data_IF_600630880300
#
_entry.id   IF_600630880300
#
_cell.length_a   1.000
_cell.length_b   1.000
_cell.length_c   1.000
_cell.angle_alpha   90.00
_cell.angle_beta   90.00
_cell.angle_gamma   90.00
#
_symmetry.space_group_name_H-M   'P 1'
#
loop_
_entity.id
_entity.type
_entity.pdbx_description
1 polymer ?
#
# COMPACT_ATOMS: atom_id res chain seq x y z
N UNK A 1 21.87 24.97 -4.30
CA UNK A 1 20.94 24.00 -4.78
C UNK A 1 19.84 24.37 -3.39
N UNK A 2 18.38 24.15 -4.48
CA UNK A 2 17.27 24.18 -3.26
C UNK A 2 16.57 23.04 -3.06
N UNK A 3 15.61 22.52 -2.22
CA UNK A 3 14.93 21.59 -2.18
C UNK A 3 12.89 21.90 -2.83
N UNK A 4 12.51 21.48 -2.82
CA UNK A 4 11.14 21.40 -3.47
C UNK A 4 10.46 20.48 -3.08
N UNK A 5 9.14 21.06 -1.96
CA UNK A 5 8.41 20.29 -1.46
C UNK A 5 6.70 20.44 -1.85
N UNK A 6 6.37 19.72 -2.48
CA UNK A 6 4.76 19.48 -2.56
C UNK A 6 4.17 19.16 -1.27
N UNK A 7 3.62 20.07 -0.37
CA UNK A 7 2.93 20.14 0.84
C UNK A 7 1.37 20.74 0.68
N UNK A 8 0.24 19.19 1.40
CA UNK A 8 -0.50 20.01 1.82
C UNK A 8 -1.53 20.71 3.15
N UNK A 9 -2.24 21.23 3.44
CA UNK A 9 -2.45 21.67 4.44
C UNK A 9 -3.39 20.54 4.92
N UNK A 10 -3.09 20.12 6.19
CA UNK A 10 -3.31 19.09 7.04
C UNK A 10 -5.27 19.00 7.47
N UNK A 11 -5.52 20.89 7.42
CA UNK A 11 -7.07 20.17 8.02
C UNK A 11 -8.11 20.83 6.53
N UNK A 12 -7.05 20.58 5.26
CA UNK A 12 -7.80 20.74 4.30
C UNK A 12 -7.74 20.54 2.90
N UNK A 13 -7.33 19.14 2.92
CA UNK A 13 -6.09 18.56 1.82
C UNK A 13 -6.57 18.50 0.60
N UNK A 14 -7.40 19.54 -0.04
CA UNK A 14 -7.38 20.58 -1.23
C UNK A 14 -6.40 21.68 -1.33
N UNK A 15 -6.04 21.89 -0.21
CA UNK A 15 -5.71 23.04 -0.36
C UNK A 15 -3.82 22.29 0.03
N UNK A 16 -2.87 22.78 -1.50
CA UNK A 16 -1.55 22.20 -1.67
C UNK A 16 -0.63 23.62 -1.79
N UNK A 17 0.52 23.62 -1.72
CA UNK A 17 1.65 24.27 -2.00
C UNK A 17 3.06 23.84 -2.77
N UNK A 18 3.41 24.38 -3.12
CA UNK A 18 4.98 24.08 -3.67
C UNK A 18 5.91 24.88 -2.81
N UNK A 19 6.69 24.26 -1.45
CA UNK A 19 7.42 25.29 -0.68
C UNK A 19 9.55 25.03 -1.61
N UNK A 20 10.01 26.03 -1.25
CA UNK A 20 11.18 25.72 -1.86
C UNK A 20 12.09 26.25 -0.95
N UNK A 21 13.31 25.68 0.06
CA UNK A 21 13.94 25.83 0.82
C UNK A 21 15.88 25.49 0.27
N UNK A 22 16.60 26.52 1.07
CA UNK A 22 17.79 25.99 0.55
C UNK A 22 17.91 24.31 1.41
N UNK A 23 19.25 24.38 0.12
CA UNK A 23 20.01 22.66 0.97
C UNK A 23 21.14 23.35 1.80
N UNK A 24 20.73 23.05 2.81
CA UNK A 24 22.23 23.16 4.10
C UNK A 24 23.31 22.27 3.55
N UNK A 25 24.70 22.91 3.89
CA UNK A 25 25.90 21.19 3.78
C UNK A 25 25.11 20.60 4.29
N UNK A 26 26.30 19.14 3.96
CA UNK A 26 25.91 18.41 4.68
C UNK A 26 26.83 18.18 5.72
N UNK A 27 26.32 17.52 6.85
CA UNK A 27 27.00 16.90 8.35
C UNK A 27 27.56 15.66 7.75
N UNK A 28 28.60 15.47 8.82
CA UNK A 28 29.04 14.38 8.55
C UNK A 28 28.11 12.97 9.34
N UNK A 29 27.95 12.10 8.56
CA UNK A 29 27.60 10.75 8.75
C UNK A 29 26.09 11.17 8.08
N UNK A 30 25.92 12.16 7.13
CA UNK A 30 24.64 12.29 6.40
C UNK A 30 24.85 11.72 4.71
N UNK A 31 23.88 11.50 4.14
CA UNK A 31 23.90 11.68 2.74
C UNK A 31 22.36 12.19 2.31
N UNK A 32 22.70 12.51 1.19
CA UNK A 32 21.65 13.41 0.47
C UNK A 32 21.57 12.55 -0.79
N UNK A 33 19.62 12.67 -1.12
CA UNK A 33 19.21 11.81 -1.83
C UNK A 33 18.62 13.15 -2.98
N UNK A 34 18.79 12.97 -4.72
CA UNK A 34 17.94 13.69 -5.39
C UNK A 34 16.94 12.28 -5.81
N UNK A 35 15.48 12.86 -5.43
CA UNK A 35 14.01 11.70 -5.63
C UNK A 35 13.76 12.05 -6.78
N UNK A 36 14.42 10.75 -7.74
CA UNK A 36 13.99 10.99 -9.36
C UNK A 36 13.23 10.78 -9.47
N UNK A 37 11.98 9.72 -8.55
CA UNK A 37 10.49 9.01 -9.58
C UNK A 37 9.80 8.59 -8.12
N UNK A 38 8.63 9.06 -7.63
CA UNK A 38 7.54 8.22 -7.00
C UNK A 38 6.48 8.24 -7.64
N UNK A 39 5.64 7.00 -6.96
CA UNK A 39 3.92 6.91 -7.02
C UNK A 39 3.34 7.92 -6.18
N UNK A 40 2.42 8.32 -6.97
CA UNK A 40 0.59 8.87 -6.17
C UNK A 40 -0.24 8.21 -6.24
N UNK A 41 -0.84 7.22 -5.19
CA UNK A 41 -2.36 6.56 -5.61
C UNK A 41 -3.22 6.99 -4.33
N UNK A 42 -4.36 6.00 -4.57
CA UNK A 42 -5.23 6.75 -3.44
C UNK A 42 -4.91 6.81 -1.96
N UNK A 43 -3.50 5.44 -2.20
CA UNK A 43 -3.21 4.86 -0.53
C UNK A 43 -2.18 5.84 0.20
N UNK A 44 -1.51 6.92 -0.61
CA UNK A 44 -0.73 8.23 0.15
C UNK A 44 -2.17 9.39 0.31
N UNK A 45 -3.27 9.42 -0.50
CA UNK A 45 -4.48 10.11 0.25
C UNK A 45 -4.92 10.00 1.31
N UNK A 46 -4.95 7.95 1.66
CA UNK A 46 -4.70 7.44 3.16
C UNK A 46 -4.09 8.10 4.08
N UNK A 47 -2.55 7.92 3.67
CA UNK A 47 -1.64 8.36 4.64
C UNK A 47 -1.92 9.87 5.26
N UNK A 48 -2.21 10.87 4.25
CA UNK A 48 -2.54 12.30 4.46
C UNK A 48 -3.67 12.38 5.97
N UNK A 49 -4.75 11.48 5.24
CA UNK A 49 -5.95 11.64 6.03
C UNK A 49 -6.15 11.23 7.31
N UNK A 50 -5.08 10.02 7.77
CA UNK A 50 -4.76 9.59 9.07
C UNK A 50 -3.55 9.87 9.61
N UNK A 51 -2.67 11.09 9.12
CA UNK A 51 -1.43 11.83 9.42
C UNK A 51 -1.19 11.81 10.72
N UNK A 52 -2.57 12.07 11.53
CA UNK A 52 -1.71 12.35 12.84
C UNK A 52 -2.26 10.91 13.54
N UNK A 53 -3.50 10.20 13.21
CA UNK A 53 -4.42 8.94 14.16
C UNK A 53 -3.14 7.90 13.78
N UNK A 54 -2.30 7.90 12.44
CA UNK A 54 -1.19 6.92 12.17
C UNK A 54 0.31 7.32 12.06
N UNK A 55 0.13 8.36 12.73
CA UNK A 55 1.93 9.01 13.08
C UNK A 55 2.42 9.52 11.37
N UNK A 56 2.15 9.62 10.42
CA UNK A 56 2.21 9.45 8.97
C UNK A 56 2.89 10.63 8.76
N UNK A 57 2.55 12.05 9.07
CA UNK A 57 3.11 13.50 9.06
C UNK A 57 4.77 13.43 9.97
N UNK A 58 5.15 12.19 10.93
CA UNK A 58 6.31 12.37 11.41
C UNK A 58 7.45 11.85 10.44
N UNK A 59 6.84 11.03 9.60
CA UNK A 59 7.91 10.94 8.31
C UNK A 59 8.98 12.35 8.20
N UNK A 60 7.99 13.19 7.80
CA UNK A 60 8.84 13.88 7.13
C UNK A 60 7.80 15.26 7.40
N UNK A 61 8.74 15.79 8.62
CA UNK A 61 7.89 17.25 9.16
C UNK A 61 8.41 18.08 8.56
N UNK A 62 7.69 19.64 8.26
CA UNK A 62 7.75 20.49 7.63
C UNK A 62 7.68 21.63 8.95
N UNK A 63 8.63 22.82 7.99
CA UNK A 63 8.72 23.69 9.05
C UNK A 63 7.77 24.42 10.58
N UNK A 64 6.58 24.52 9.07
CA UNK A 64 5.14 24.74 9.41
C UNK A 64 4.36 23.63 9.65
N UNK A 65 3.94 23.69 11.23
CA UNK A 65 3.18 22.61 11.84
C UNK A 65 1.93 22.09 10.59
N UNK A 66 1.23 23.07 11.02
CA UNK A 66 -0.03 23.40 9.84
C UNK A 66 0.45 22.72 8.40
N UNK A 67 1.45 22.82 7.64
CA UNK A 67 1.51 21.57 6.82
C UNK A 67 2.03 20.14 6.66
N UNK A 68 1.95 19.56 5.62
CA UNK A 68 2.26 18.17 6.10
C UNK A 68 2.92 17.83 4.85
N UNK A 69 3.64 16.67 4.47
CA UNK A 69 4.76 16.15 2.94
C UNK A 69 4.10 14.56 3.56
N UNK A 70 3.27 14.62 2.45
CA UNK A 70 2.46 12.85 2.19
C UNK A 70 3.78 12.19 1.93
N UNK A 71 3.51 11.40 2.48
CA UNK A 71 4.77 10.03 1.91
C UNK A 71 4.55 9.36 0.74
N UNK A 72 5.37 9.01 0.02
CA UNK A 72 5.18 8.04 -1.49
C UNK A 72 6.61 7.10 -1.28
N UNK A 73 6.47 6.01 -2.26
CA UNK A 73 7.27 4.85 -2.39
C UNK A 73 7.68 5.33 -3.96
N UNK A 74 9.54 5.48 -3.82
CA UNK A 74 9.72 5.72 -5.05
C UNK A 74 11.20 5.55 -4.84
N UNK A 75 11.86 6.00 -5.93
CA UNK A 75 13.18 5.94 -6.47
C UNK A 75 14.14 7.26 -6.12
N UNK A 76 15.24 6.80 -5.57
CA UNK A 76 16.52 8.42 -5.42
C UNK A 76 17.91 7.73 -5.54
N UNK A 77 18.24 8.62 -6.09
CA UNK A 77 20.23 8.77 -5.99
C UNK A 77 20.81 9.65 -5.32
N UNK A 78 21.53 9.06 -4.76
CA UNK A 78 22.84 9.59 -3.92
C UNK A 78 23.10 10.68 -4.38
N UNK A 79 23.22 12.23 -4.46
CA UNK A 79 24.12 13.40 -4.86
C UNK A 79 25.00 13.99 -3.92
N UNK A 80 25.51 13.20 -2.82
CA UNK A 80 26.42 13.73 -1.55
C UNK A 80 26.62 12.77 -0.72
N UNK A 81 27.33 12.54 -0.37
CA UNK A 81 27.35 11.62 0.79
C UNK A 81 28.80 12.11 1.90
N UNK A 82 28.49 12.21 3.31
CA UNK A 82 29.87 12.04 4.30
C UNK A 82 29.54 10.91 4.84
N UNK A 83 28.74 10.06 4.44
CA UNK A 83 28.69 8.80 5.21
C UNK A 83 29.46 7.62 4.42
N UNK A 84 30.11 7.17 5.57
CA UNK A 84 30.93 6.23 5.03
C UNK A 84 30.33 4.86 4.31
N UNK A 85 30.51 3.97 3.50
CA UNK A 85 29.70 3.31 2.74
C UNK A 85 28.81 3.39 1.93
N UNK A 86 28.57 4.66 1.80
CA UNK A 86 27.68 5.15 0.47
C UNK A 86 28.12 6.34 -0.45
N UNK A 87 28.08 5.37 -1.74
CA UNK A 87 28.67 6.53 -2.84
C UNK A 87 27.76 7.06 -3.56
N UNK A 88 27.92 8.39 -4.50
CA UNK A 88 27.91 8.82 -4.88
C UNK A 88 27.02 8.59 -6.29
N UNK A 89 26.00 8.26 -6.72
CA UNK A 89 25.46 7.72 -7.84
C UNK A 89 24.36 6.19 -7.38
N UNK A 90 24.72 5.90 -6.70
CA UNK A 90 23.79 4.77 -6.04
C UNK A 90 22.16 4.87 -5.77
N UNK A 91 21.89 3.93 -6.06
CA UNK A 91 20.08 4.57 -6.22
C UNK A 91 19.54 3.36 -5.57
N UNK A 92 18.67 4.24 -4.81
CA UNK A 92 17.67 3.61 -3.54
C UNK A 92 16.47 3.58 -3.98
N UNK A 93 15.21 2.42 -3.60
CA UNK A 93 13.68 2.40 -3.54
C UNK A 93 13.87 2.61 -2.28
N UNK A 94 13.02 3.79 -1.84
CA UNK A 94 12.09 3.76 -0.33
C UNK A 94 11.45 4.35 -0.24
N UNK A 95 10.86 4.97 0.95
CA UNK A 95 10.07 5.69 1.23
C UNK A 95 10.29 7.50 1.42
N UNK A 96 9.62 8.18 0.87
CA UNK A 96 10.43 9.62 0.21
C UNK A 96 8.93 10.82 0.96
N UNK A 97 9.41 12.23 1.34
CA UNK A 97 8.43 13.07 1.11
C UNK A 97 8.23 13.36 -0.63
N UNK A 98 7.31 14.16 -0.87
CA UNK A 98 6.73 14.40 -2.59
C UNK A 98 7.51 15.73 -2.65
N UNK A 99 9.21 15.44 -2.26
CA UNK A 99 9.89 16.38 -2.80
C UNK A 99 11.11 16.34 -3.89
N UNK A 100 12.08 16.96 -4.36
CA UNK A 100 13.18 17.24 -4.95
C UNK A 100 14.14 16.36 -4.56
N UNK A 101 14.76 16.69 -2.85
CA UNK A 101 15.58 16.38 -2.07
C UNK A 101 15.67 15.53 -0.66
N UNK A 102 15.99 14.79 -0.25
CA UNK A 102 16.32 14.47 1.08
C UNK A 102 17.48 14.13 1.38
N UNK A 103 17.66 14.63 2.99
CA UNK A 103 19.03 14.63 3.59
C UNK A 103 18.40 13.63 4.13
N UNK A 104 19.61 12.60 4.98
CA UNK A 104 19.08 11.34 5.88
C UNK A 104 20.43 11.26 6.41
N UNK A 105 20.20 10.31 7.53
CA UNK A 105 21.05 10.16 8.84
C UNK A 105 21.14 8.18 8.68
N UNK A 106 22.02 7.89 7.86
CA UNK A 106 22.22 6.32 7.57
C UNK A 106 22.70 5.74 8.45
N UNK A 107 21.96 4.15 9.38
CA UNK A 107 22.82 3.60 10.12
C UNK A 107 22.56 2.07 9.40
N UNK A 108 23.20 1.20 10.11
CA UNK A 108 23.26 0.04 9.57
C UNK A 108 23.23 -0.08 8.16
N UNK A 109 24.03 0.44 7.68
CA UNK A 109 24.94 0.00 5.89
C UNK A 109 25.44 -0.84 5.83
N UNK A 110 24.80 -1.65 4.93
CA UNK A 110 25.44 -2.42 4.44
C UNK A 110 24.43 -2.53 2.49
N UNK A 111 25.50 -4.16 2.08
CA UNK A 111 25.24 -4.20 0.70
C UNK A 111 23.38 -3.70 0.02
N UNK A 112 23.08 -4.16 1.18
CA UNK A 112 21.47 -3.98 0.97
C UNK A 112 20.54 -2.80 0.71
N UNK A 113 21.05 -1.75 1.37
CA UNK A 113 20.76 -0.31 2.20
C UNK A 113 20.94 -0.28 3.27
N UNK A 114 20.46 0.43 3.83
CA UNK A 114 20.22 1.12 5.37
C UNK A 114 18.86 1.88 5.54
N UNK A 115 19.12 1.95 7.17
CA UNK A 115 18.09 2.57 7.79
C UNK A 115 18.68 4.11 7.82
N UNK A 116 17.28 5.02 7.78
CA UNK A 116 17.50 6.06 8.38
C UNK A 116 17.42 6.12 10.17
N UNK A 117 18.35 6.70 10.40
CA UNK A 117 18.15 6.97 12.00
C UNK A 117 18.08 8.76 12.72
N UNK A 118 16.76 9.25 11.73
CA UNK A 118 16.80 10.48 12.40
C UNK A 118 15.58 10.17 13.74
N UNK A 119 16.33 11.53 14.68
CA UNK A 119 15.61 10.92 15.72
C UNK A 119 13.90 11.10 15.86
N UNK A 120 13.11 11.85 14.67
CA UNK A 120 12.05 11.99 14.95
C UNK A 120 11.54 10.81 14.10
N UNK A 121 12.24 9.76 13.61
CA UNK A 121 11.37 8.54 12.79
C UNK A 121 11.60 7.29 13.97
N UNK A 122 12.33 7.05 14.77
CA UNK A 122 12.90 6.16 15.60
C UNK A 122 11.85 5.64 16.41
N UNK A 123 10.63 6.04 16.86
CA UNK A 123 9.59 5.55 17.70
C UNK A 123 8.68 4.80 15.93
N UNK A 124 8.81 4.91 15.03
CA UNK A 124 7.89 4.79 13.73
C UNK A 124 8.33 2.97 13.13
N UNK A 125 7.59 3.42 12.79
CA UNK A 125 7.87 1.64 12.34
C UNK A 125 9.08 1.31 11.23
N UNK A 126 10.09 0.14 11.58
CA UNK A 126 11.23 0.69 10.70
C UNK A 126 11.07 0.05 9.11
N UNK A 127 10.19 -0.27 8.70
CA UNK A 127 9.74 -1.05 7.04
C UNK A 127 10.01 0.59 6.55
N UNK A 128 9.52 1.28 7.10
CA UNK A 128 9.70 2.38 6.47
C UNK A 128 10.57 3.86 6.28
N UNK A 129 11.89 3.34 7.30
CA UNK A 129 12.80 3.68 7.47
C UNK A 129 13.92 3.04 6.60
N UNK A 130 13.48 2.16 6.35
CA UNK A 130 14.68 1.27 5.26
C UNK A 130 14.63 1.91 3.93
N UNK A 131 15.67 1.93 3.31
CA UNK A 131 16.08 2.37 2.02
C UNK A 131 16.85 0.95 1.07
N UNK A 132 16.25 0.52 0.49
CA UNK A 132 17.00 -0.74 -0.28
C UNK A 132 17.84 -0.46 -1.45
N UNK A 133 18.83 -0.83 -1.45
CA UNK A 133 19.94 -0.42 -2.57
C UNK A 133 19.79 -0.99 -3.88
N UNK A 134 19.42 -0.90 -4.86
CA UNK A 134 18.39 -1.23 -6.68
C UNK A 134 19.93 -2.17 -6.68
N UNK A 135 20.94 -1.92 -6.36
CA UNK A 135 22.08 -2.94 -7.40
C UNK A 135 21.98 -4.71 -6.77
N UNK A 136 21.30 -4.64 -5.50
CA UNK A 136 21.26 -6.19 -4.47
C UNK A 136 19.76 -6.42 -4.56
N UNK A 137 18.52 -5.48 -4.46
CA UNK A 137 17.67 -5.89 -5.01
C UNK A 137 16.76 -6.70 -5.71
N UNK A 138 16.38 -8.42 -5.44
CA UNK A 138 15.78 -9.41 -6.25
C UNK A 138 14.59 -8.86 -6.29
N UNK A 139 13.95 -7.91 -5.79
CA UNK A 139 12.47 -7.35 -6.60
C UNK A 139 13.00 -6.15 -7.59
N UNK A 140 14.15 -5.76 -7.86
CA UNK A 140 14.37 -4.91 -8.92
C UNK A 140 14.70 -5.16 -9.94
N UNK A 141 14.19 -4.49 -10.90
CA UNK A 141 14.58 -4.64 -12.54
C UNK A 141 14.23 -3.17 -12.87
N UNK A 142 15.41 -2.23 -13.42
CA UNK A 142 15.40 -0.99 -14.64
C UNK A 142 13.67 -0.98 -15.37
N UNK A 143 13.67 -1.94 -16.00
CA UNK A 143 12.42 -1.91 -17.17
C UNK A 143 11.02 -2.00 -15.99
N UNK A 144 11.12 -1.92 -14.81
CA UNK A 144 9.84 -2.30 -14.07
C UNK A 144 10.04 -1.49 -12.92
N UNK A 145 10.83 -0.19 -13.00
CA UNK A 145 10.46 0.62 -11.67
C UNK A 145 9.60 1.28 -11.69
N UNK A 146 8.74 1.96 -12.61
CA UNK A 146 7.54 2.60 -12.87
C UNK A 146 6.24 1.78 -11.80
N UNK A 147 6.48 0.68 -12.44
CA UNK A 147 5.63 -0.31 -11.66
C UNK A 147 6.13 -1.15 -9.89
N UNK A 148 7.41 -0.82 -9.83
CA UNK A 148 7.85 -1.64 -8.67
C UNK A 148 7.27 -0.12 -7.64
N UNK A 149 7.93 1.15 -7.79
CA UNK A 149 6.98 2.12 -7.44
C UNK A 149 5.72 2.14 -7.06
N UNK A 150 5.06 2.04 -7.52
CA UNK A 150 3.06 2.22 -7.68
C UNK A 150 2.51 0.49 -7.12
N UNK A 151 3.48 -0.31 -7.27
CA UNK A 151 2.59 -1.74 -6.55
C UNK A 151 2.95 -2.61 -5.61
N UNK A 152 4.56 -2.29 -5.58
CA UNK A 152 6.09 -2.70 -4.43
C UNK A 152 4.77 -2.66 -2.77
N UNK A 153 4.97 -1.86 -2.96
CA UNK A 153 4.18 -1.72 -1.19
C UNK A 153 2.66 -2.35 -1.02
N UNK A 154 1.91 -2.04 -1.84
CA UNK A 154 0.65 -2.90 -2.12
C UNK A 154 0.85 -4.11 -2.43
N UNK A 155 1.41 -4.82 -3.52
CA UNK A 155 1.43 -5.78 -3.51
C UNK A 155 2.27 -7.10 -2.34
N UNK A 156 2.67 -5.95 -1.47
CA UNK A 156 3.57 -7.16 -0.40
C UNK A 156 2.23 -7.05 0.70
N UNK A 157 1.39 -6.12 0.67
CA UNK A 157 0.42 -6.78 1.99
C UNK A 157 -0.48 -7.49 0.77
N UNK A 158 -1.07 -8.08 -0.40
CA UNK A 158 -1.19 -8.59 -1.02
C UNK A 158 -0.98 -10.18 -0.61
N UNK A 159 0.05 -10.23 -0.83
CA UNK A 159 0.91 -11.52 -0.86
C UNK A 159 1.05 -11.74 0.57
N UNK A 160 0.79 -11.00 1.70
CA UNK A 160 0.88 -11.53 3.05
C UNK A 160 -0.76 -11.26 3.61
N UNK A 161 -1.24 -11.31 3.13
CA UNK A 161 -3.24 -11.33 3.21
C UNK A 161 -3.24 -12.87 2.65
N UNK A 162 -3.11 -13.23 1.56
CA UNK A 162 -3.23 -14.54 1.39
C UNK A 162 -2.10 -15.79 2.06
N UNK A 163 -1.22 -15.05 2.14
CA UNK A 163 -0.49 -16.24 2.94
C UNK A 163 -0.94 -16.41 4.08
N UNK A 164 -1.02 -15.26 5.22
CA UNK A 164 -2.17 -15.61 6.41
C UNK A 164 -3.54 -15.44 6.56
N UNK A 165 -4.71 -15.79 5.37
CA UNK A 165 -5.55 -16.68 4.98
C UNK A 165 -5.71 -18.03 4.87
N UNK A 166 -4.04 -18.20 4.38
CA UNK A 166 -3.65 -19.73 4.25
C UNK A 166 -3.23 -20.57 5.54
N UNK A 167 -2.03 -19.53 5.87
CA UNK A 167 -1.17 -19.97 7.83
C UNK A 167 -2.40 -20.00 9.08
N UNK A 168 -3.94 -20.29 8.41
CA UNK A 168 -5.23 -20.08 9.11
C UNK A 168 -6.02 -21.18 8.58
N UNK A 169 -5.93 -21.50 7.99
CA UNK A 169 -6.77 -22.78 7.19
C UNK A 169 -7.66 -22.03 6.52
N UNK A 170 -7.81 -21.23 5.97
CA UNK A 170 -9.23 -19.73 5.54
C UNK A 170 -9.94 -19.88 6.89
N UNK A 171 -9.55 -20.07 7.95
CA UNK A 171 -10.40 -20.02 9.31
C UNK A 171 -11.90 -21.31 9.32
N UNK A 172 -11.36 -22.62 8.20
CA UNK A 172 -12.21 -23.54 8.14
C UNK A 172 -13.59 -23.27 7.20
N UNK A 173 -13.03 -22.02 6.38
CA UNK A 173 -14.13 -22.44 5.44
C UNK A 173 -14.00 -22.98 3.75
N UNK A 174 -12.96 -23.99 4.34
CA UNK A 174 -12.77 -25.02 2.89
C UNK A 174 -13.13 -26.37 3.69
N UNK A 175 -13.51 -26.57 4.66
CA UNK A 175 -13.64 -27.46 5.78
C UNK A 175 -15.01 -28.44 5.24
N UNK A 176 -14.78 -29.79 5.07
CA UNK A 176 -15.45 -30.91 4.68
C UNK A 176 -15.43 -30.80 3.35
N UNK A 177 -14.56 -30.85 2.42
CA UNK A 177 -14.80 -30.70 0.92
C UNK A 177 -15.23 -29.45 -0.11
N UNK A 178 -15.46 -28.43 1.03
CA UNK A 178 -16.23 -27.43 0.75
C UNK A 178 -15.77 -26.39 -0.21
N UNK A 179 -15.91 -25.16 -1.18
CA UNK A 179 -15.34 -24.40 -1.61
C UNK A 179 -15.62 -23.09 -0.95
N UNK A 180 -14.95 -22.63 -0.08
CA UNK A 180 -14.91 -21.64 0.32
C UNK A 180 -14.73 -20.10 -0.02
N UNK A 181 -15.81 -18.99 -0.23
CA UNK A 181 -16.24 -17.85 -1.07
C UNK A 181 -15.05 -16.75 -0.44
N UNK A 182 -13.97 -16.85 -0.80
CA UNK A 182 -13.20 -14.94 -0.59
C UNK A 182 -13.97 -13.70 -0.99
N UNK A 183 -14.52 -12.99 -0.06
CA UNK A 183 -15.21 -12.14 -1.09
C UNK A 183 -14.38 -11.13 -0.41
N UNK A 184 -13.91 -9.68 -1.65
CA UNK A 184 -12.99 -9.13 -1.72
C UNK A 184 -14.03 -7.84 -2.13
N UNK A 185 -13.55 -6.57 -1.10
CA UNK A 185 -14.24 -5.72 -1.41
C UNK A 185 -13.69 -4.12 -2.72
N UNK A 186 -14.13 -3.65 -3.26
CA UNK A 186 -12.92 -2.72 -4.11
C UNK A 186 -12.40 -3.45 -4.77
N UNK A 187 -12.24 -4.76 -5.70
CA UNK A 187 -12.46 -5.56 -6.42
C UNK A 187 -11.15 -4.68 -7.70
N UNK A 188 -11.56 -3.31 -7.86
CA UNK A 188 -10.53 -2.48 -9.33
C UNK A 188 -9.25 -1.94 -7.93
N UNK A 189 -9.26 -2.16 -6.75
CA UNK A 189 -7.99 -1.67 -6.44
C UNK A 189 -7.00 -2.34 -6.36
N UNK A 190 -5.94 -1.80 -6.58
CA UNK A 190 -4.04 -2.51 -6.61
C UNK A 190 -4.42 -3.69 -5.80
N UNK A 191 -4.23 -3.29 -4.41
CA UNK A 191 -4.22 -4.31 -3.26
C UNK A 191 -5.13 -5.33 -3.33
N UNK A 192 -6.41 -5.17 -3.37
CA UNK A 192 -7.49 -6.28 -3.99
C UNK A 192 -7.56 -7.13 -5.03
N UNK A 193 -6.81 -6.28 -6.26
CA UNK A 193 -6.77 -7.42 -7.47
C UNK A 193 -5.33 -8.39 -7.21
N UNK A 194 -4.03 -7.55 -6.38
CA UNK A 194 -3.10 -7.92 -5.84
C UNK A 194 -3.26 -9.25 -5.00
N UNK A 195 -4.28 -9.31 -4.00
CA UNK A 195 -4.82 -10.32 -3.16
C UNK A 195 -5.39 -11.52 -4.11
N UNK A 196 -6.65 -10.83 -4.77
CA UNK A 196 -6.72 -11.54 -5.52
C UNK A 196 -6.41 -12.84 -7.38
N UNK A 197 -5.00 -12.06 -7.24
CA UNK A 197 -3.59 -12.56 -7.73
C UNK A 197 -3.30 -13.67 -7.33
N UNK A 198 -3.00 -13.87 -5.85
CA UNK A 198 -1.93 -14.55 -5.24
C UNK A 198 -3.69 -15.89 -4.89
N UNK A 199 -4.48 -15.47 -4.66
CA UNK A 199 -5.60 -16.31 -3.91
C UNK A 199 -6.41 -16.95 -5.27
N UNK A 200 -6.39 -16.85 -6.31
CA UNK A 200 -6.65 -17.59 -7.52
C UNK A 200 -6.25 -18.64 -8.28
N UNK A 201 -4.46 -18.65 -7.27
CA UNK A 201 -3.43 -19.66 -7.94
C UNK A 201 -3.86 -20.78 -6.58
N UNK A 202 -4.85 -21.17 -5.29
CA UNK A 202 -5.21 -22.12 -4.83
C UNK A 202 -6.40 -23.17 -4.91
N UNK A 203 -6.39 -24.01 -4.75
CA UNK A 203 -7.65 -24.89 -4.72
C UNK A 203 -8.40 -24.78 -3.47
N UNK A 204 -9.32 -25.09 -3.96
CA UNK A 204 -10.58 -25.46 -3.08
C UNK A 204 -11.12 -23.91 -2.44
N UNK A 205 -10.93 -22.78 -3.34
CA UNK A 205 -11.55 -21.51 -2.72
C UNK A 205 -12.18 -20.97 -4.18
N UNK A 206 -13.17 -20.03 -4.14
CA UNK A 206 -13.90 -19.31 -4.96
C UNK A 206 -13.33 -17.57 -4.62
N UNK A 207 -12.76 -17.36 -5.54
CA UNK A 207 -12.41 -15.70 -5.04
C UNK A 207 -13.45 -14.83 -5.96
N UNK A 208 -14.43 -14.18 -5.31
CA UNK A 208 -15.35 -12.97 -5.34
C UNK A 208 -14.85 -11.86 -4.97
N UNK A 209 -15.02 -10.92 -6.68
CA UNK A 209 -14.82 -9.55 -6.40
C UNK A 209 -16.09 -8.80 -6.15
N UNK A 210 -16.25 -7.84 -5.46
CA UNK A 210 -16.76 -7.02 -5.15
C UNK A 210 -16.49 -5.39 -5.51
N UNK A 211 -17.47 -4.83 -6.58
CA UNK A 211 -17.20 -3.42 -7.24
C UNK A 211 -18.30 -2.86 -7.40
N UNK A 212 -18.01 -1.47 -7.96
CA UNK A 212 -19.14 -0.38 -8.44
C UNK A 212 -19.33 -1.07 -10.05
N UNK A 213 -20.17 -0.88 -10.64
CA UNK A 213 -20.99 -0.79 -11.76
C UNK A 213 -19.70 -0.40 -13.15
N UNK A 214 -19.31 0.92 -13.02
CA UNK A 214 -18.21 1.23 -13.52
C UNK A 214 -17.26 0.85 -13.64
N UNK A 215 -16.50 0.18 -12.55
CA UNK A 215 -15.31 -1.28 -12.73
C UNK A 215 -15.36 -2.55 -12.92
N UNK A 216 -17.05 -2.73 -13.48
CA UNK A 216 -16.78 -4.48 -13.87
C UNK A 216 -16.07 -5.10 -14.96
N UNK A 217 -15.98 -4.16 -16.45
CA UNK A 217 -15.21 -4.25 -17.15
C UNK A 217 -13.55 -4.27 -17.01
N UNK A 218 -13.51 -3.32 -16.17
CA UNK A 218 -11.79 -3.69 -15.92
C UNK A 218 -11.19 -4.83 -14.99
N UNK A 219 -12.55 -4.84 -14.27
CA UNK A 219 -11.93 -6.47 -13.06
C UNK A 219 -12.15 -7.59 -13.92
N UNK A 220 -13.11 -7.56 -14.92
CA UNK A 220 -13.18 -9.02 -15.89
C UNK A 220 -12.03 -9.39 -16.46
N UNK A 221 -10.87 -8.02 -16.95
CA UNK A 221 -9.91 -7.94 -17.62
C UNK A 221 -8.68 -8.28 -17.10
N UNK A 222 -9.02 -8.47 -15.57
CA UNK A 222 -7.76 -9.16 -14.67
C UNK A 222 -7.47 -10.42 -14.58
N UNK A 223 -8.95 -11.35 -14.72
CA UNK A 223 -8.47 -12.67 -14.90
C UNK A 223 -7.85 -13.46 -13.88
N UNK A 224 -8.67 -12.61 -12.28
CA UNK A 224 -7.58 -13.08 -11.54
C UNK A 224 -8.64 -13.32 -10.29
N UNK A 225 -10.19 -12.81 -10.56
CA UNK A 225 -11.56 -13.36 -9.93
C UNK A 225 -12.13 -14.14 -10.90
N UNK A 226 -12.78 -15.47 -9.52
CA UNK A 226 -13.86 -16.78 -10.28
C UNK A 226 -14.57 -16.10 -10.56
N UNK A 227 -15.73 -15.04 -9.73
CA UNK A 227 -16.74 -14.43 -10.08
C UNK A 227 -16.78 -12.95 -9.60
N UNK A 228 -17.43 -11.66 -10.38
CA UNK A 228 -17.38 -10.86 -9.93
C UNK A 228 -19.12 -9.99 -10.03
N UNK A 229 -19.37 -9.53 -8.94
CA UNK A 229 -20.45 -8.54 -8.52
C UNK A 229 -20.31 -7.48 -8.13
N UNK A 230 -21.85 -6.39 -8.19
CA UNK A 230 -21.55 -5.28 -8.47
C UNK A 230 -22.30 -5.62 -6.61
N UNK A 231 -21.92 -4.22 -5.54
CA UNK A 231 -22.62 -4.34 -4.26
C UNK A 231 -23.78 -4.70 -3.87
N UNK A 232 -24.71 -4.41 -5.02
CA UNK A 232 -26.08 -4.67 -4.91
C UNK A 232 -26.55 -6.14 -5.21
N UNK A 233 -25.36 -6.63 -5.46
CA UNK A 233 -26.09 -8.30 -6.02
C UNK A 233 -25.32 -9.50 -5.16
N UNK A 234 -25.02 -9.18 -4.14
CA UNK A 234 -24.64 -9.88 -2.80
C UNK A 234 -25.71 -10.94 -2.56
N UNK A 235 -27.09 -11.06 -3.04
CA UNK A 235 -28.24 -11.75 -3.12
C UNK A 235 -27.36 -13.16 -3.90
N UNK A 236 -26.93 -12.86 -4.85
CA UNK A 236 -26.52 -13.89 -5.71
C UNK A 236 -24.86 -15.10 -4.92
N UNK A 237 -24.93 -14.75 -3.78
CA UNK A 237 -23.97 -15.75 -3.29
C UNK A 237 -24.51 -16.21 -2.37
N UNK A 238 -25.03 -17.55 -1.95
CA UNK A 238 -25.48 -18.55 -0.87
C UNK A 238 -25.58 -17.63 0.40
N UNK A 239 -26.42 -17.89 1.12
CA UNK A 239 -26.67 -16.96 2.50
C UNK A 239 -26.07 -17.98 3.58
N UNK A 240 -25.82 -18.87 3.22
CA UNK A 240 -25.02 -20.47 4.08
C UNK A 240 -23.65 -20.65 3.79
N UNK A 241 -23.04 -19.82 2.56
CA UNK A 241 -21.89 -20.12 2.06
C UNK A 241 -21.12 -20.12 2.55
N UNK A 242 -20.00 -20.70 3.17
CA UNK A 242 -18.82 -20.39 4.16
C UNK A 242 -18.01 -19.96 3.11
N UNK A 243 -17.59 -18.33 3.80
CA UNK A 243 -17.50 -17.30 3.40
C UNK A 243 -15.79 -16.44 4.10
N UNK A 244 -15.22 -16.10 3.77
CA UNK A 244 -14.08 -15.05 4.58
C UNK A 244 -14.40 -13.50 3.65
N UNK A 245 -14.25 -12.54 4.17
CA UNK A 245 -15.02 -11.04 4.11
C UNK A 245 -13.24 -10.56 4.49
N UNK A 246 -12.89 -9.70 3.02
CA UNK A 246 -11.70 -8.93 3.01
C UNK A 246 -12.01 -7.67 2.22
N UNK A 247 -12.21 -6.59 3.41
CA UNK A 247 -12.44 -5.02 3.48
C UNK A 247 -11.88 -4.41 2.93
N UNK A 248 -11.45 -4.23 1.51
CA UNK A 248 -10.41 -3.01 1.04
C UNK A 248 -11.51 -1.60 0.53
N UNK A 249 -12.51 -1.85 0.79
CA UNK A 249 -13.41 -0.60 0.90
C UNK A 249 -13.32 0.43 1.68
N UNK A 250 -13.97 -0.12 2.99
CA UNK A 250 -13.81 0.32 4.11
C UNK A 250 -14.96 1.06 4.40
N UNK A 251 -15.95 0.38 3.75
CA UNK A 251 -17.44 1.18 4.00
C UNK A 251 -18.03 0.15 4.99
N UNK A 252 -18.44 1.16 5.92
CA UNK A 252 -19.29 0.50 6.77
C UNK A 252 -21.05 -0.19 6.69
N UNK A 253 -21.66 0.34 5.49
CA UNK A 253 -22.87 -0.04 5.33
C UNK A 253 -22.83 -1.50 4.40
N UNK A 254 -21.46 -1.61 3.59
CA UNK A 254 -21.30 -2.87 2.91
C UNK A 254 -20.75 -3.75 4.21
N UNK A 255 -19.89 -3.63 5.09
CA UNK A 255 -19.67 -4.39 5.72
C UNK A 255 -20.65 -4.90 6.99
N UNK A 256 -22.13 -3.95 7.39
CA UNK A 256 -23.46 -4.41 8.09
C UNK A 256 -24.04 -5.40 7.39
N UNK A 257 -24.01 -5.11 5.57
CA UNK A 257 -24.32 -5.76 4.65
C UNK A 257 -24.09 -7.43 4.69
N UNK A 258 -22.55 -7.51 4.64
CA UNK A 258 -22.23 -8.68 4.10
C UNK A 258 -22.28 -9.59 6.11
N UNK A 259 -21.71 -8.88 6.69
CA UNK A 259 -21.99 -9.93 8.29
C UNK A 259 -23.22 -9.75 8.42
N UNK A 260 -24.90 -9.29 8.07
CA UNK A 260 -25.96 -9.59 8.17
C UNK A 260 -26.60 -10.71 7.18
N UNK A 261 -25.84 -10.48 5.58
CA UNK A 261 -26.47 -11.71 4.49
C UNK A 261 -25.75 -13.06 4.85
N UNK A 262 -24.64 -13.27 5.14
CA UNK A 262 -23.81 -14.33 5.32
C UNK A 262 -23.84 -15.18 6.97
N UNK A 263 -24.28 -16.18 7.05
CA UNK A 263 -25.01 -16.91 8.54
C UNK A 263 -23.52 -17.38 8.76
N UNK A 264 -22.47 -17.99 7.45
CA UNK A 264 -21.40 -18.57 7.78
C UNK A 264 -20.40 -18.03 7.50
N UNK A 265 -20.33 -17.08 8.07
CA UNK A 265 -19.00 -15.92 7.68
C UNK A 265 -18.02 -16.37 8.95
N UNK A 266 -16.75 -16.76 8.55
CA UNK A 266 -15.97 -17.32 9.13
C UNK A 266 -14.74 -16.50 9.45
N UNK A 267 -14.43 -15.57 8.40
CA UNK A 267 -13.89 -14.58 9.25
C UNK A 267 -13.58 -13.39 8.62
N UNK A 268 -13.54 -11.84 9.06
CA UNK A 268 -13.91 -10.77 8.73
C UNK A 268 -12.80 -9.91 8.79
N UNK A 269 -11.44 -9.06 7.72
CA UNK A 269 -10.20 -8.08 8.17
C UNK A 269 -10.57 -7.09 7.31
N UNK A 270 -10.71 -6.20 7.74
CA UNK A 270 -9.91 -4.68 7.10
C UNK A 270 -9.03 -4.42 6.85
N UNK A 271 -8.59 -4.00 5.59
CA UNK A 271 -7.43 -3.59 5.36
C UNK A 271 -7.00 -2.12 5.32
N UNK A 272 -6.22 -1.55 6.10
CA UNK A 272 -5.85 -0.33 6.12
C UNK A 272 -6.84 0.46 7.05
N UNK A 273 -6.53 2.00 7.08
CA UNK A 273 -7.06 2.79 8.27
C UNK A 273 -7.79 3.13 7.74
N UNK A 274 -8.76 2.63 6.88
CA UNK A 274 -10.19 3.77 6.71
C UNK A 274 -11.25 3.77 7.81
N UNK A 275 -11.17 2.72 8.54
CA UNK A 275 -11.87 2.77 10.16
C UNK A 275 -10.94 2.68 11.26
N UNK A 276 -10.52 3.64 11.70
CA UNK A 276 -9.67 3.33 12.78
C UNK A 276 -10.79 3.74 13.65
N UNK A 277 -11.14 4.30 13.77
CA UNK A 277 -12.65 4.57 14.56
C UNK A 277 -13.60 3.80 15.27
N UNK A 278 -13.93 2.94 14.07
CA UNK A 278 -14.75 1.44 13.89
C UNK A 278 -13.61 0.31 14.53
N UNK A 279 -12.69 0.31 14.80
CA UNK A 279 -11.53 -0.79 15.03
C UNK A 279 -11.47 -0.78 16.82
N UNK A 280 -12.05 0.71 17.40
CA UNK A 280 -11.90 0.59 18.97
C UNK A 280 -10.48 1.65 19.54
N UNK A 281 -9.98 2.07 18.09
CA UNK A 281 -8.81 2.92 18.66
C UNK A 281 -9.05 4.25 19.33
N UNK A 282 -10.32 4.57 19.23
CA UNK A 282 -10.99 5.63 20.05
C UNK A 282 -12.51 5.44 21.25
N UNK A 283 -12.52 5.24 22.24
CA UNK A 283 -13.47 5.26 22.71
C UNK A 283 -14.18 6.67 22.71
N UNK A 284 -14.91 7.08 21.89
CA UNK A 284 -15.94 8.18 21.94
C UNK A 284 -16.36 7.51 23.68
N UNK A 285 -16.46 8.53 24.55
CA UNK A 285 -17.14 8.13 25.97
C UNK A 285 -18.72 8.75 25.53
N UNK A 286 -19.45 7.88 25.28
CA UNK A 286 -21.12 7.81 25.60
C UNK A 286 -22.12 6.99 23.97
N UNK A 287 -20.83 7.04 23.23
CA UNK A 287 -21.82 6.55 22.12
C UNK A 287 -22.15 4.55 22.03
N UNK A 288 -23.76 4.08 22.19
CA UNK A 288 -23.71 2.92 22.43
C UNK A 288 -23.43 2.11 20.82
N UNK A 289 -21.68 1.21 20.48
CA UNK A 289 -21.09 1.01 19.18
C UNK A 289 -22.73 0.08 18.59
N UNK A 290 -22.92 0.47 17.33
CA UNK A 290 -23.70 -0.73 16.70
C UNK A 290 -22.67 -1.42 16.34
N UNK A 291 -22.77 -3.20 17.02
CA UNK A 291 -22.07 -4.02 17.00
C UNK A 291 -22.87 -4.84 15.77
N UNK A 292 -21.75 -5.11 15.11
CA UNK A 292 -21.95 -5.37 13.59
C UNK A 292 -22.51 -6.92 14.10
N UNK A 293 -23.10 -7.76 13.43
CA UNK A 293 -23.56 -9.10 13.52
C UNK A 293 -22.18 -9.94 13.06
N UNK A 294 -22.26 -11.74 14.25
CA UNK A 294 -21.50 -12.77 13.46
C UNK A 294 -19.82 -12.26 14.21
N UNK A 295 -19.30 -12.83 13.26
CA UNK A 295 -17.67 -12.46 13.53
C UNK A 295 -17.26 -11.06 13.16
N UNK A 296 -16.18 -10.88 14.88
CA UNK A 296 -15.68 -9.36 14.72
C UNK A 296 -14.89 -9.05 13.63
N UNK A 297 -15.01 -8.05 13.12
CA UNK A 297 -14.19 -7.54 12.01
C UNK A 297 -12.58 -6.87 12.72
N UNK A 298 -11.48 -7.97 12.36
CA UNK A 298 -9.91 -7.35 13.18
C UNK A 298 -9.18 -6.34 11.84
N UNK A 299 -8.51 -5.69 12.45
CA UNK A 299 -6.90 -5.14 11.78
C UNK A 299 -6.33 -6.10 11.01
N UNK A 300 -5.92 -6.23 9.75
CA UNK A 300 -4.77 -6.89 9.35
C UNK A 300 -3.75 -6.29 9.40
N UNK A 301 -2.53 -6.59 10.06
CA UNK A 301 -1.40 -5.87 10.27
C UNK A 301 -0.54 -6.68 9.56
N UNK A 302 0.33 -6.68 8.84
CA UNK A 302 1.11 -6.80 7.73
C UNK A 302 2.47 -6.95 8.54
N UNK A 303 2.89 -6.52 9.00
CA UNK A 303 4.05 -6.15 9.93
C UNK A 303 4.51 -7.35 10.62
N UNK A 304 3.17 -7.55 11.25
CA UNK A 304 3.16 -9.12 11.87
C UNK A 304 2.94 -10.73 11.38
N UNK A 305 2.41 -10.42 10.01
CA UNK A 305 2.56 -11.56 9.58
C UNK A 305 4.10 -11.30 8.89
N UNK A 306 4.59 -10.29 8.53
CA UNK A 306 5.95 -10.95 8.05
C UNK A 306 6.93 -11.20 9.89
N UNK A 307 6.77 -10.68 10.21
CA UNK A 307 7.31 -11.21 11.85
C UNK A 307 6.88 -13.00 12.16
N UNK A 308 6.43 -13.07 11.77
CA UNK A 308 5.29 -14.84 11.61
C UNK A 308 6.63 -15.21 11.15
N UNK A 309 6.40 -15.07 9.53
CA UNK A 309 7.17 -15.92 8.20
C UNK A 309 8.07 -15.77 8.49
N UNK A 310 9.31 -14.54 8.80
CA UNK A 310 10.68 -14.45 9.38
C UNK A 310 11.22 -15.30 10.39
N UNK A 311 10.14 -15.60 11.45
CA UNK A 311 10.47 -17.12 12.09
C UNK A 311 10.63 -18.22 11.47
N UNK A 312 8.85 -18.56 10.96
CA UNK A 312 9.15 -19.64 10.26
C UNK A 312 10.17 -20.41 9.15
N UNK A 313 10.35 -19.17 8.47
CA UNK A 313 11.07 -19.68 7.25
C UNK A 313 12.20 -18.75 7.02
N UNK A 314 12.74 -18.24 7.98
CA UNK A 314 13.68 -17.86 8.10
C UNK A 314 13.66 -16.26 6.99
N UNK A 315 14.34 -14.93 7.12
CA UNK A 315 14.29 -13.83 6.21
C UNK A 315 14.64 -14.20 4.89
N UNK A 316 15.34 -15.24 4.39
CA UNK A 316 16.02 -15.67 3.48
C UNK A 316 14.75 -16.01 2.44
N UNK A 317 14.16 -17.26 3.56
CA UNK A 317 12.64 -17.93 2.70
C UNK A 317 11.68 -17.29 2.58
N UNK A 318 10.98 -16.26 3.33
CA UNK A 318 9.91 -14.99 3.21
C UNK A 318 10.68 -14.18 1.92
N UNK A 319 11.85 -14.17 1.54
CA UNK A 319 12.46 -13.14 0.76
C UNK A 319 12.13 -13.79 -0.53
N UNK A 320 12.84 -15.02 -1.07
CA UNK A 320 12.71 -16.13 -1.90
C UNK A 320 11.11 -15.97 -1.84
N UNK A 321 10.13 -16.51 -1.35
CA UNK A 321 8.79 -16.80 -1.78
C UNK A 321 8.32 -15.20 -2.15
N UNK A 322 8.61 -14.25 -1.63
CA UNK A 322 7.96 -12.74 -2.30
C UNK A 322 8.66 -12.28 -3.54
N UNK A 323 10.02 -13.00 -3.93
CA UNK A 323 10.20 -12.33 -4.88
C UNK A 323 9.48 -13.19 -6.05
N UNK A 324 9.40 -14.57 -5.93
CA UNK A 324 9.11 -15.06 -6.94
C UNK A 324 7.60 -14.95 -7.41
N UNK A 325 6.40 -14.76 -6.33
CA UNK A 325 5.00 -14.30 -6.27
C UNK A 325 5.40 -13.35 -7.01
N UNK A 326 6.33 -11.86 -7.01
CA UNK A 326 6.99 -10.62 -6.94
C UNK A 326 6.86 -10.74 -8.51
N UNK A 327 7.63 -11.49 -9.24
CA UNK A 327 8.20 -11.79 -10.83
C UNK A 327 6.75 -12.15 -11.74
N UNK A 328 5.85 -12.91 -10.75
CA UNK A 328 4.70 -13.92 -11.44
C UNK A 328 3.75 -12.25 -11.39
N UNK A 329 3.30 -11.80 -10.79
CA UNK A 329 2.64 -10.37 -10.85
C UNK A 329 2.88 -9.62 -11.50
N UNK A 330 3.94 -8.94 -11.90
CA UNK A 330 4.90 -8.22 -12.52
C UNK A 330 4.83 -8.54 -13.88
N UNK A 331 5.02 -9.70 -13.97
CA UNK A 331 4.90 -10.36 -15.66
C UNK A 331 3.24 -9.93 -15.95
N UNK A 332 2.62 -10.50 -15.24
CA UNK A 332 1.25 -10.28 -15.63
C UNK A 332 0.62 -8.80 -15.65
N UNK A 333 0.89 -8.03 -14.91
CA UNK A 333 0.48 -6.47 -14.63
C UNK A 333 0.93 -5.62 -15.42
N UNK A 334 2.25 -5.92 -15.86
CA UNK A 334 2.92 -5.07 -16.31
C UNK A 334 3.35 -5.51 -18.29
N UNK A 335 3.32 -6.42 -18.05
CA UNK A 335 3.35 -7.13 -19.60
C UNK A 335 2.13 -7.96 -19.94
N UNK A 336 2.76 -8.26 -21.61
CA UNK A 336 1.39 -8.97 -22.22
C UNK A 336 0.48 -8.12 -23.04
N UNK A 337 -0.52 -8.71 -23.76
CA UNK A 337 -1.06 -7.46 -24.77
C UNK A 337 -2.30 -6.67 -24.21
N UNK A 338 -2.93 -6.87 -22.89
CA UNK A 338 -3.63 -6.35 -22.01
C UNK A 338 -3.21 -5.66 -20.73
N UNK A 339 -1.96 -5.36 -20.15
CA UNK A 339 -1.80 -4.68 -19.22
C UNK A 339 -2.51 -4.41 -18.21
N UNK A 340 -2.35 -4.70 -16.91
CA UNK A 340 -3.14 -4.33 -15.86
C UNK A 340 -3.32 -3.15 -15.61
N UNK A 341 -1.78 -2.62 -15.78
CA UNK A 341 -1.61 -1.24 -15.08
C UNK A 341 -0.72 -0.13 -16.27
N UNK A 342 -1.27 1.24 -16.33
CA UNK A 342 -0.53 1.77 -17.72
C UNK A 342 0.16 2.75 -16.80
N UNK A 343 1.11 3.08 -16.65
CA UNK A 343 1.99 3.74 -16.13
C UNK A 343 1.68 5.23 -16.99
N UNK A 344 1.51 5.84 -16.33
CA UNK A 344 1.75 8.02 -16.67
C UNK A 344 2.96 8.66 -16.02
N UNK A 345 4.06 9.06 -16.57
CA UNK A 345 5.09 9.99 -15.58
C UNK A 345 4.55 11.48 -15.90
N UNK A 346 4.76 12.09 -14.99
CA UNK A 346 4.48 13.43 -14.86
C UNK A 346 5.28 14.35 -14.02
N UNK A 347 6.05 15.42 -14.82
CA UNK A 347 6.99 16.06 -14.59
C UNK A 347 6.39 17.92 -14.55
N UNK A 348 6.80 18.14 -13.30
CA UNK A 348 7.19 19.54 -13.16
C UNK A 348 5.85 19.72 -12.09
N UNK A 349 5.79 21.03 -11.79
CA UNK A 349 4.68 21.81 -10.50
C UNK A 349 3.11 21.87 -11.17
N UNK A 350 2.89 21.69 -12.07
CA UNK A 350 1.23 22.30 -12.73
C UNK A 350 0.83 20.88 -12.60
N UNK A 351 2.04 19.87 -13.18
CA UNK A 351 1.39 18.30 -13.49
C UNK A 351 1.40 17.80 -12.08
N UNK A 352 1.83 17.93 -10.61
CA UNK A 352 1.54 17.39 -9.09
C UNK A 352 0.30 18.21 -8.97
N UNK A 353 -0.03 19.44 -9.08
CA UNK A 353 -1.32 19.83 -8.48
C UNK A 353 -2.49 19.09 -9.47
N UNK A 354 -2.59 18.72 -10.29
CA UNK A 354 -3.43 18.06 -11.19
C UNK A 354 -3.32 16.64 -10.70
N UNK A 355 -2.65 15.94 -10.77
CA UNK A 355 -2.45 14.67 -10.17
C UNK A 355 -3.40 13.95 -9.24
N UNK A 356 -2.58 15.37 -8.10
CA UNK A 356 -3.17 15.18 -6.37
C UNK A 356 -4.93 15.41 -6.14
N UNK A 357 -5.06 16.66 -7.13
CA UNK A 357 -6.57 16.82 -7.12
C UNK A 357 -7.15 15.22 -7.82
N UNK A 358 -6.62 14.93 -8.86
CA UNK A 358 -7.44 13.73 -9.56
C UNK A 358 -7.19 12.98 -8.82
N UNK A 359 -6.46 12.26 -8.01
CA UNK A 359 -6.27 10.85 -7.35
C UNK A 359 -6.65 11.56 -5.46
N UNK A 360 -7.20 12.71 -5.04
CA UNK A 360 -7.76 13.01 -3.92
C UNK A 360 -9.54 13.01 -4.10
N UNK A 361 -9.82 13.06 -6.03
CA UNK A 361 -11.53 13.27 -5.58
C UNK A 361 -11.73 11.82 -6.21
N UNK A 362 -10.84 10.62 -6.62
CA UNK A 362 -11.02 9.41 -6.55
C UNK A 362 -11.73 8.86 -7.97
N UNK A 363 -11.57 10.08 -8.69
CA UNK A 363 -12.11 9.58 -10.37
C UNK A 363 -10.89 9.29 -11.12
N UNK A 364 -9.69 8.65 -10.60
CA UNK A 364 -8.57 8.05 -11.66
C UNK A 364 -9.47 6.65 -12.46
N UNK A 365 -9.08 6.62 -13.33
CA UNK A 365 -9.09 5.01 -13.91
C UNK A 365 -8.18 3.83 -13.23
N UNK A 366 -8.71 3.07 -12.84
CA UNK A 366 -8.31 1.96 -11.90
C UNK A 366 -6.95 1.53 -13.12
N UNK A 367 -6.55 1.26 -14.53
CA UNK A 367 -5.37 0.85 -15.09
C UNK A 367 -4.80 2.34 -15.10
N UNK A 368 -4.78 3.19 -14.33
CA UNK A 368 -3.89 4.50 -14.31
C UNK A 368 -3.01 4.04 -13.75
N UNK A 369 -1.78 4.45 -13.57
CA UNK A 369 -0.49 4.79 -12.42
C UNK A 369 0.18 5.81 -12.65
N UNK A 370 0.25 7.00 -11.73
CA UNK A 370 0.96 8.23 -11.79
C UNK A 370 2.36 8.01 -11.11
N UNK A 371 3.38 8.35 -12.25
CA UNK A 371 4.87 8.38 -11.41
C UNK A 371 4.99 9.84 -11.86
N UNK A 372 5.25 10.51 -10.47
CA UNK A 372 5.72 11.92 -10.80
C UNK A 372 6.91 12.34 -10.50
N UNK A 373 7.51 13.20 -11.12
CA UNK A 373 9.24 13.85 -10.53
C UNK A 373 9.29 15.11 -10.77
N UNK A 374 10.62 15.69 -10.03
CA UNK A 374 10.70 16.99 -10.33
C UNK A 374 11.40 17.40 -11.47
#
# INVERSE_FOLDING_TARGET
>A
MKKTDFQVLKTDLQQTRLNSTALEPLKAGEVRLAIDRFSLTANNITYAAFGDAMSYWKFFPTPEPTWGSIPVWGFANVIGSQCAGLAVGERFYGYFPMASHLTLTPAKVNEHGFYDAAPHRAELHPVYNQYVASRTDPLYSPATENIQALLRPLFVTSFLIDDFLADNDFFGACEGGKTGVMLLSSASSKTAYGTAFQLAQRSGIEVVGLTSPGNVEFCKSLGCYHRLLTYDQLGEIAADAPCIYVDFAGNANLRRQIHSNFKNLKYSCSIGGTHVDELGMKQEKGGARKETPGVRATLFFAPAQIKKRSADWGSAGLREKLVAAWQAFVQRAAHGDAPWLLTQERRGQASFEAVYQEVLKGGSDPRTGYILGF
#
